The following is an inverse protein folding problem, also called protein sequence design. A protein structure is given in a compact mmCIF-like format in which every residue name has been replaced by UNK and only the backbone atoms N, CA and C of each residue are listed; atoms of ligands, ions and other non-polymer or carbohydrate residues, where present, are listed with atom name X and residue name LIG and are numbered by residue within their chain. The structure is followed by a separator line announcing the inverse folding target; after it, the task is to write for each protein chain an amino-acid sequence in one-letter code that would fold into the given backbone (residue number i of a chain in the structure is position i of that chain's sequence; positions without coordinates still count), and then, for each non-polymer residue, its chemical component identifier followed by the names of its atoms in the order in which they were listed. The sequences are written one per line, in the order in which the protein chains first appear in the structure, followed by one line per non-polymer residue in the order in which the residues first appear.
data_IF_490151493482
#
_entry.id   IF_490151493482
#
_cell.length_a   1.000
_cell.length_b   1.000
_cell.length_c   1.000
_cell.angle_alpha   90.00
_cell.angle_beta   90.00
_cell.angle_gamma   90.00
#
_symmetry.space_group_name_H-M   'P 1'
#
loop_
_entity.id
_entity.type
_entity.pdbx_description
1 polymer ?
#
# COMPACT_ATOMS: atom_id res chain seq x y z
N UNK A 1 49.72 -15.66 -7.16
CA UNK A 1 49.14 -16.73 -7.69
C UNK A 1 47.55 -16.39 -7.57
N UNK A 2 46.40 -15.48 -7.87
CA UNK A 2 45.36 -15.46 -7.92
C UNK A 2 45.30 -14.31 -8.03
N UNK A 3 44.19 -14.03 -9.43
CA UNK A 3 43.22 -12.29 -9.32
C UNK A 3 41.80 -12.51 -9.11
N UNK A 4 41.26 -11.65 -8.36
CA UNK A 4 40.37 -11.37 -7.59
C UNK A 4 39.69 -10.60 -8.59
N UNK A 5 38.85 -11.24 -9.37
CA UNK A 5 38.28 -10.88 -10.58
C UNK A 5 36.45 -9.70 -10.09
N UNK A 6 36.81 -9.05 -10.81
CA UNK A 6 35.71 -7.68 -10.80
C UNK A 6 34.45 -8.35 -11.06
N UNK A 7 33.73 -8.66 -10.10
CA UNK A 7 32.10 -8.60 -10.44
C UNK A 7 31.47 -7.22 -9.25
N UNK A 8 31.76 -6.23 -9.28
CA UNK A 8 31.14 -4.99 -9.21
C UNK A 8 30.19 -4.73 -10.28
N UNK A 9 29.37 -5.29 -10.54
CA UNK A 9 28.50 -4.50 -11.40
C UNK A 9 26.80 -5.55 -12.03
N UNK A 10 26.94 -6.56 -11.44
CA UNK A 10 25.92 -7.39 -11.71
C UNK A 10 25.00 -7.45 -10.99
N UNK A 11 23.51 -6.74 -10.57
CA UNK A 11 21.99 -7.49 -10.52
C UNK A 11 21.64 -6.35 -9.11
N UNK A 12 21.29 -5.40 -9.57
CA UNK A 12 19.91 -4.43 -9.23
C UNK A 12 19.28 -4.81 -10.16
N UNK A 13 18.21 -6.05 -9.48
CA UNK A 13 17.08 -6.56 -9.98
C UNK A 13 16.06 -7.61 -9.19
N UNK A 14 15.35 -6.89 -8.99
CA UNK A 14 13.88 -7.97 -8.49
C UNK A 14 13.80 -8.84 -7.37
N UNK A 15 13.60 -8.14 -6.54
CA UNK A 15 12.77 -9.46 -5.31
C UNK A 15 11.49 -8.64 -5.41
N UNK A 16 10.34 -9.47 -5.45
CA UNK A 16 10.51 -11.05 -5.90
C UNK A 16 9.51 -11.07 -5.09
N UNK A 17 7.77 -11.08 -5.69
CA UNK A 17 6.65 -11.58 -5.35
C UNK A 17 6.06 -12.51 -4.54
N UNK A 18 5.82 -12.37 -3.56
CA UNK A 18 4.70 -13.31 -2.56
C UNK A 18 3.15 -13.47 -3.44
N UNK A 19 3.33 -14.54 -4.07
CA UNK A 19 2.02 -15.18 -4.50
C UNK A 19 1.41 -16.20 -4.24
N UNK A 20 0.78 -16.41 -3.19
CA UNK A 20 0.08 -17.63 -2.67
C UNK A 20 -1.22 -17.79 -2.99
N UNK A 21 -1.36 -19.35 -3.83
CA UNK A 21 -2.21 -19.53 -4.43
C UNK A 21 -3.45 -20.03 -3.61
N UNK A 22 -4.51 -20.30 -5.19
CA UNK A 22 -5.37 -21.74 -5.67
C UNK A 22 -6.67 -20.85 -6.09
N UNK A 23 -6.83 -21.95 -7.00
CA UNK A 23 -8.19 -22.29 -7.20
C UNK A 23 -9.53 -22.19 -7.41
N UNK A 24 -10.79 -22.03 -7.77
CA UNK A 24 -11.01 -21.91 -9.08
C UNK A 24 -12.69 -21.98 -9.58
N UNK A 25 -13.17 -21.94 -10.49
CA UNK A 25 -14.42 -22.24 -11.23
C UNK A 25 -15.65 -20.82 -11.61
N UNK A 26 -15.84 -21.08 -12.77
CA UNK A 26 -17.31 -20.96 -13.11
C UNK A 26 -17.86 -19.24 -13.43
N UNK A 27 -18.06 -18.86 -14.50
CA UNK A 27 -18.80 -18.30 -15.18
C UNK A 27 -20.41 -18.16 -14.63
N UNK A 28 -20.60 -16.72 -14.27
CA UNK A 28 -21.72 -15.70 -15.10
C UNK A 28 -21.78 -14.37 -15.47
N UNK A 29 -21.92 -14.14 -16.70
CA UNK A 29 -21.97 -12.49 -16.56
C UNK A 29 -23.36 -11.76 -16.36
N UNK A 30 -23.10 -10.84 -15.29
CA UNK A 30 -24.42 -10.21 -15.09
C UNK A 30 -23.81 -8.91 -16.04
N UNK A 31 -25.12 -8.31 -16.88
CA UNK A 31 -23.91 -6.84 -17.41
C UNK A 31 -24.88 -5.85 -16.23
N UNK A 32 -24.02 -5.27 -15.58
CA UNK A 32 -24.40 -3.84 -15.17
C UNK A 32 -22.74 -3.04 -15.41
N UNK A 33 -22.44 -2.13 -15.76
CA UNK A 33 -21.56 -1.36 -16.28
C UNK A 33 -20.23 -1.45 -15.65
N UNK A 34 -19.56 -2.70 -16.60
CA UNK A 34 -18.46 -3.16 -15.58
C UNK A 34 -17.19 -2.82 -15.52
N UNK A 35 -17.33 -1.58 -14.60
CA UNK A 35 -15.54 -1.28 -14.57
C UNK A 35 -14.84 -2.83 -14.58
N UNK A 36 -13.81 -3.27 -15.97
CA UNK A 36 -13.27 -4.25 -15.84
C UNK A 36 -12.81 -4.40 -14.83
N UNK A 37 -12.50 -5.24 -13.67
CA UNK A 37 -10.93 -5.55 -12.46
C UNK A 37 -9.92 -5.99 -13.71
N UNK A 38 -9.22 -4.84 -13.80
CA UNK A 38 -7.93 -4.90 -14.15
C UNK A 38 -7.04 -6.53 -13.66
N UNK A 39 -6.79 -7.89 -14.10
CA UNK A 39 -6.44 -8.39 -13.31
C UNK A 39 -5.12 -8.18 -12.70
N UNK A 40 -5.52 -8.55 -11.49
CA UNK A 40 -4.47 -7.73 -9.85
C UNK A 40 -4.94 -6.79 -9.28
N UNK A 41 -6.16 -6.13 -9.49
CA UNK A 41 -7.28 -5.26 -8.97
C UNK A 41 -7.99 -5.65 -8.10
N UNK A 42 -8.13 -5.97 -6.60
CA UNK A 42 -8.97 -6.57 -6.11
C UNK A 42 -9.93 -5.82 -5.79
N UNK A 43 -11.38 -5.45 -6.14
CA UNK A 43 -12.86 -4.32 -5.80
C UNK A 43 -12.47 -4.05 -4.35
N UNK A 44 -12.64 -2.67 -4.21
CA UNK A 44 -12.50 -2.01 -2.62
C UNK A 44 -14.16 -2.39 -1.95
N UNK A 45 -13.82 -3.04 -0.93
CA UNK A 45 -14.99 -3.34 -0.13
C UNK A 45 -15.51 -1.80 0.33
N UNK A 46 -16.75 -1.96 0.73
CA UNK A 46 -17.57 -0.59 1.05
C UNK A 46 -16.53 -0.32 2.83
N UNK A 47 -16.22 -1.20 3.51
CA UNK A 47 -14.59 -1.25 4.87
C UNK A 47 -14.38 -0.47 4.52
N UNK A 48 -13.08 -0.85 3.60
CA UNK A 48 -12.11 0.16 3.15
C UNK A 48 -12.24 0.86 2.85
N UNK A 49 -13.19 1.32 1.62
CA UNK A 49 -13.20 2.92 1.61
C UNK A 49 -13.62 3.71 2.76
N UNK A 50 -14.34 3.49 3.84
CA UNK A 50 -14.75 4.22 4.84
C UNK A 50 -13.60 4.22 5.83
N UNK A 51 -12.96 3.41 5.94
CA UNK A 51 -11.43 3.65 6.66
C UNK A 51 -10.31 4.85 6.10
N UNK A 52 -10.11 4.61 4.44
CA UNK A 52 -9.75 5.32 3.60
C UNK A 52 -10.14 7.00 3.90
N UNK A 53 -11.57 7.21 4.20
CA UNK A 53 -12.03 8.16 3.93
C UNK A 53 -11.57 8.83 5.22
N UNK A 54 -11.68 8.45 6.46
CA UNK A 54 -11.68 8.38 7.96
C UNK A 54 -10.36 8.87 8.25
N UNK A 55 -9.29 8.35 7.18
CA UNK A 55 -7.55 8.49 7.54
C UNK A 55 -7.85 9.96 6.66
N UNK A 56 -8.32 10.12 5.09
CA UNK A 56 -8.21 11.48 4.99
C UNK A 56 -8.87 12.92 5.32
N UNK A 57 -10.02 12.34 6.61
CA UNK A 57 -10.67 13.10 7.12
C UNK A 57 -9.57 13.65 8.14
N UNK A 58 -9.18 12.39 8.90
CA UNK A 58 -8.01 12.93 10.05
C UNK A 58 -6.83 13.78 9.64
N UNK A 59 -6.32 13.98 8.13
CA UNK A 59 -5.40 14.79 7.21
C UNK A 59 -6.37 15.84 7.06
N UNK A 60 -7.87 16.10 7.28
CA UNK A 60 -8.42 17.38 6.87
C UNK A 60 -8.90 17.80 5.46
N UNK A 61 -9.04 16.21 4.68
CA UNK A 61 -10.07 16.26 3.83
C UNK A 61 -11.18 16.29 4.17
N UNK A 62 -12.21 16.78 3.42
CA UNK A 62 -13.52 16.74 3.59
C UNK A 62 -14.63 16.65 2.20
N UNK A 63 -14.81 15.33 2.43
CA UNK A 63 -15.71 14.92 1.04
C UNK A 63 -16.64 15.23 1.14
N UNK A 64 -17.50 16.05 1.77
CA UNK A 64 -18.55 16.55 1.93
C UNK A 64 -18.85 17.62 1.16
N UNK A 65 -17.48 18.36 0.57
CA UNK A 65 -17.23 20.04 0.08
C UNK A 65 -17.40 19.28 -1.63
N UNK A 66 -17.91 18.49 -1.93
CA UNK A 66 -18.00 18.49 -3.45
C UNK A 66 -16.76 18.71 -4.53
N UNK A 67 -17.79 19.79 -5.29
CA UNK A 67 -16.63 20.43 -6.05
C UNK A 67 -16.31 21.84 -5.55
N UNK A 68 -15.29 21.16 -4.70
CA UNK A 68 -14.47 22.49 -4.13
C UNK A 68 -13.69 22.99 -5.47
N UNK A 69 -13.31 24.33 -5.56
CA UNK A 69 -12.51 24.77 -6.04
C UNK A 69 -11.19 24.83 -6.33
N UNK A 70 -10.79 24.02 -5.21
CA UNK A 70 -9.40 23.42 -4.68
C UNK A 70 -9.13 21.90 -4.73
N UNK A 71 -10.38 20.87 -5.51
CA UNK A 71 -10.17 19.85 -6.04
C UNK A 71 -9.31 19.89 -7.59
N UNK A 72 -8.66 19.13 -7.42
CA UNK A 72 -7.92 18.00 -6.89
C UNK A 72 -6.61 18.07 -5.86
N UNK A 73 -6.41 19.12 -5.68
CA UNK A 73 -5.31 20.14 -4.42
C UNK A 73 -5.42 19.33 -3.20
N UNK A 74 -6.81 19.79 -2.90
CA UNK A 74 -6.69 19.39 -0.95
C UNK A 74 -6.65 17.52 -1.28
N UNK A 75 -7.37 16.94 -1.70
CA UNK A 75 -6.91 15.76 -1.94
C UNK A 75 -5.69 15.09 -2.02
N UNK A 76 -4.87 15.13 -2.40
CA UNK A 76 -3.72 14.77 -3.03
C UNK A 76 -2.36 15.74 -1.45
N UNK A 77 -2.68 16.89 -1.27
CA UNK A 77 -2.16 16.82 0.27
C UNK A 77 -2.70 16.37 1.28
N UNK A 78 -3.69 15.83 1.05
CA UNK A 78 -4.43 14.93 2.52
C UNK A 78 -4.02 13.83 2.67
N UNK A 79 -4.11 13.14 1.09
CA UNK A 79 -3.26 11.54 1.18
C UNK A 79 -1.44 11.38 1.44
N UNK A 80 -0.91 12.73 0.98
CA UNK A 80 0.83 13.20 1.09
C UNK A 80 0.76 12.40 3.02
N UNK A 81 -0.36 13.55 3.46
CA UNK A 81 -0.67 13.46 5.00
C UNK A 81 -0.69 12.39 6.03
N UNK A 82 -1.64 11.56 5.02
CA UNK A 82 -1.95 9.96 5.16
C UNK A 82 -0.27 8.88 5.06
N UNK A 83 0.02 9.38 3.96
CA UNK A 83 1.40 8.77 3.35
C UNK A 83 2.54 8.80 4.69
N UNK A 84 2.93 9.91 5.13
CA UNK A 84 3.22 10.33 6.29
C UNK A 84 3.00 9.96 7.34
N UNK A 85 1.95 9.66 7.82
CA UNK A 85 1.71 8.97 8.93
C UNK A 85 2.05 7.52 9.23
N UNK A 86 1.72 6.73 7.72
CA UNK A 86 1.39 5.42 7.62
C UNK A 86 3.51 5.15 7.90
N UNK A 87 4.20 5.70 7.13
CA UNK A 87 5.42 6.03 7.12
C UNK A 87 5.88 6.12 8.71
N UNK A 88 5.09 7.11 9.62
CA UNK A 88 5.68 7.35 10.56
C UNK A 88 4.98 6.00 11.65
N UNK A 89 3.45 5.72 11.33
CA UNK A 89 3.54 4.47 11.92
C UNK A 89 4.89 2.81 11.96
N UNK A 90 5.13 2.54 10.71
CA UNK A 90 5.52 1.85 10.01
C UNK A 90 7.04 1.64 11.16
N UNK A 91 7.47 2.78 11.29
CA UNK A 91 8.86 3.43 11.87
C UNK A 91 8.60 2.55 13.16
N UNK A 92 7.81 3.45 13.99
CA UNK A 92 7.51 3.08 14.95
C UNK A 92 7.42 1.44 15.34
N UNK A 93 6.53 0.37 14.70
CA UNK A 93 6.40 -0.77 14.69
C UNK A 93 7.66 -1.23 14.51
N UNK A 94 8.75 -0.95 13.33
CA UNK A 94 10.12 -1.88 13.12
C UNK A 94 11.04 -1.29 14.39
N UNK A 95 10.87 -0.21 15.01
CA UNK A 95 11.41 0.18 16.69
C UNK A 95 11.22 -0.91 17.56
N UNK A 96 9.93 -1.12 17.57
CA UNK A 96 9.66 -2.11 18.44
C UNK A 96 10.25 -3.66 18.58
N UNK A 97 9.58 -3.85 17.07
CA UNK A 97 10.31 -4.90 16.72
C UNK A 97 11.89 -5.21 17.02
N UNK A 98 12.75 -4.46 16.92
CA UNK A 98 14.09 -4.07 17.47
C UNK A 98 14.65 -4.59 18.90
N UNK A 99 13.32 -3.58 19.23
CA UNK A 99 13.79 -4.04 20.66
C UNK A 99 13.12 -4.98 21.85
N UNK A 100 11.86 -5.87 21.20
CA UNK A 100 11.36 -6.99 21.36
C UNK A 100 13.17 -8.23 20.89
N UNK A 101 13.66 -8.03 19.83
CA UNK A 101 14.39 -9.27 19.82
C UNK A 101 15.65 -8.84 20.75
N UNK A 102 15.66 -7.52 21.06
CA UNK A 102 17.30 -7.65 21.73
C UNK A 102 17.28 -8.01 22.97
N UNK A 103 16.12 -8.69 23.86
CA UNK A 103 16.18 -9.19 25.07
C UNK A 103 16.74 -10.56 25.20
N UNK A 104 18.04 -9.80 26.56
CA UNK A 104 19.12 -11.47 26.22
C UNK A 104 18.16 -12.09 27.66
N UNK A 105 17.66 -12.99 27.07
CA UNK A 105 17.54 -14.10 28.30
C UNK A 105 19.10 -14.84 28.42
N UNK A 106 19.15 -14.38 30.03
CA UNK A 106 20.21 -14.34 30.88
C UNK A 106 19.09 -15.49 31.66
#
# INVERSE_FOLDING_TARGET
MRLIPLNRLAVRALSGALAVSAALLLTSNGVYAQTSPSPGTHPLTRAEVRQELVELEAAGYDPSRGDDSNYPADIQEAERKVAAMHAAQTNALNDNQSAMQTMPMH
#
